data_IF_769341170833
#
_entry.id   IF_769341170833
#
_cell.length_a   1.000
_cell.length_b   1.000
_cell.length_c   1.000
_cell.angle_alpha   90.00
_cell.angle_beta   90.00
_cell.angle_gamma   90.00
#
_symmetry.space_group_name_H-M   'P 1'
#
loop_
_entity.id
_entity.type
_entity.pdbx_description
1 polymer ?
#
# COMPACT_ATOMS: atom_id res chain seq x y z
N UNK A 1 -6.25 -9.58 -42.55
CA UNK A 1 -6.73 -8.76 -41.64
C UNK A 1 -7.26 -7.87 -41.40
N UNK A 2 -8.23 -7.19 -41.17
CA UNK A 2 -9.29 -6.12 -40.90
C UNK A 2 -8.60 -5.39 -39.73
N UNK A 3 -8.10 -4.23 -40.20
CA UNK A 3 -7.57 -3.50 -39.36
C UNK A 3 -8.30 -2.24 -38.60
N UNK A 4 -9.70 -2.50 -38.82
CA UNK A 4 -10.36 -1.47 -37.90
C UNK A 4 -12.07 -3.11 -38.04
N UNK A 5 -12.74 -3.08 -36.58
CA UNK A 5 -13.78 -3.73 -36.22
C UNK A 5 -14.58 -2.50 -35.71
N UNK A 6 -16.24 -3.09 -35.41
CA UNK A 6 -17.34 -2.24 -35.20
C UNK A 6 -17.79 -2.68 -34.06
N UNK A 7 -17.89 -1.94 -32.74
CA UNK A 7 -18.30 -2.76 -31.33
C UNK A 7 -19.98 -2.65 -31.63
N UNK A 8 -20.33 -4.10 -31.32
CA UNK A 8 -21.71 -4.35 -30.78
C UNK A 8 -22.51 -3.63 -30.23
N UNK A 9 -21.58 -3.39 -29.01
CA UNK A 9 -21.84 -2.38 -27.42
C UNK A 9 -22.40 -0.92 -28.18
N UNK A 10 -21.88 -0.56 -28.47
CA UNK A 10 -21.60 1.21 -28.85
C UNK A 10 -21.98 1.53 -30.36
N UNK A 11 -21.91 0.32 -31.24
CA UNK A 11 -21.74 0.47 -32.98
C UNK A 11 -20.62 1.17 -33.45
N UNK A 12 -19.49 1.71 -32.50
CA UNK A 12 -18.63 2.71 -33.08
C UNK A 12 -17.33 1.84 -34.16
N UNK A 13 -16.78 1.95 -34.96
CA UNK A 13 -16.07 1.66 -35.68
C UNK A 13 -14.77 2.02 -35.11
N UNK A 14 -13.45 0.74 -34.66
CA UNK A 14 -12.40 0.98 -34.24
C UNK A 14 -11.12 0.36 -34.46
N UNK A 15 -9.73 0.44 -34.54
CA UNK A 15 -8.58 0.19 -34.83
C UNK A 15 -8.85 -1.16 -33.81
N UNK A 16 -8.48 -2.30 -33.94
CA UNK A 16 -8.19 -3.67 -33.48
C UNK A 16 -7.48 -3.33 -32.03
N UNK A 17 -6.57 -2.57 -32.06
CA UNK A 17 -6.01 -1.79 -30.52
C UNK A 17 -6.82 -1.98 -29.44
N UNK A 18 -8.03 -1.13 -29.77
CA UNK A 18 -9.00 -0.79 -28.71
C UNK A 18 -9.94 -2.08 -28.60
N UNK A 19 -9.79 -3.31 -29.48
CA UNK A 19 -10.91 -4.35 -28.62
C UNK A 19 -9.71 -5.59 -27.66
N UNK A 20 -10.13 -6.24 -27.19
CA UNK A 20 -9.19 -7.60 -26.28
C UNK A 20 -9.20 -8.74 -27.37
N UNK A 21 -8.00 -8.94 -27.04
CA UNK A 21 -7.63 -10.58 -27.73
C UNK A 21 -8.37 -11.46 -27.05
N UNK A 22 -9.31 -12.53 -28.26
CA UNK A 22 -10.07 -13.57 -27.77
C UNK A 22 -9.81 -14.99 -28.59
N UNK A 23 -9.17 -15.66 -28.21
CA UNK A 23 -8.42 -16.56 -29.33
C UNK A 23 -9.92 -17.48 -29.80
N UNK A 24 -10.86 -17.91 -28.97
CA UNK A 24 -12.07 -18.42 -29.35
C UNK A 24 -12.92 -18.03 -30.38
N UNK A 25 -12.50 -16.43 -31.27
CA UNK A 25 -13.10 -15.45 -31.91
C UNK A 25 -11.93 -16.14 -33.27
N UNK A 26 -12.99 -16.04 -34.72
CA UNK A 26 -12.07 -16.31 -35.73
C UNK A 26 -11.40 -14.89 -36.30
N UNK A 27 -11.74 -13.98 -35.69
CA UNK A 27 -10.59 -12.60 -36.12
C UNK A 27 -9.80 -12.18 -34.70
N UNK A 28 -9.68 -13.27 -33.57
CA UNK A 28 -8.81 -13.23 -32.92
C UNK A 28 -9.49 -11.66 -31.81
N UNK A 29 -10.11 -11.44 -31.76
CA UNK A 29 -10.92 -10.13 -30.94
C UNK A 29 -12.31 -10.11 -30.86
N UNK A 30 -12.36 -9.67 -29.12
CA UNK A 30 -13.65 -9.64 -28.81
C UNK A 30 -14.51 -8.88 -29.98
N UNK A 31 -16.04 -8.89 -29.60
CA UNK A 31 -17.26 -8.08 -30.47
C UNK A 31 -17.07 -6.93 -29.70
N UNK A 32 -17.05 -6.67 -28.71
CA UNK A 32 -16.54 -5.28 -27.42
C UNK A 32 -15.66 -4.36 -27.68
N UNK A 33 -15.25 -3.48 -27.45
CA UNK A 33 -14.39 -2.80 -26.91
C UNK A 33 -13.82 -2.17 -25.81
N UNK A 34 -12.80 -2.12 -25.56
CA UNK A 34 -12.30 -1.78 -23.86
C UNK A 34 -13.24 -1.16 -23.02
N UNK A 35 -13.23 -0.02 -24.10
CA UNK A 35 -14.37 1.14 -23.43
C UNK A 35 -15.82 0.64 -22.83
N UNK A 36 -16.18 -0.30 -23.37
CA UNK A 36 -17.50 -0.90 -23.50
C UNK A 36 -17.59 -1.73 -22.59
N UNK A 37 -16.58 -2.84 -22.25
CA UNK A 37 -16.19 -3.62 -21.49
C UNK A 37 -15.67 -3.18 -19.78
N UNK A 38 -14.90 -1.48 -20.09
CA UNK A 38 -14.74 -0.97 -18.78
C UNK A 38 -15.67 -0.48 -18.27
N UNK A 39 -17.10 -0.27 -18.99
CA UNK A 39 -17.92 0.42 -18.41
C UNK A 39 -18.69 -0.81 -17.77
N UNK A 40 -19.01 -1.54 -18.54
CA UNK A 40 -19.80 -2.90 -17.96
C UNK A 40 -19.10 -3.67 -16.90
N UNK A 41 -17.73 -3.50 -16.31
CA UNK A 41 -16.61 -3.67 -15.52
C UNK A 41 -17.45 -3.20 -14.04
N UNK A 42 -17.21 -1.76 -14.73
CA UNK A 42 -17.23 -0.44 -13.44
C UNK A 42 -19.14 -0.44 -12.64
N UNK A 43 -19.80 -1.06 -13.88
CA UNK A 43 -21.53 -0.89 -13.48
C UNK A 43 -21.75 -2.46 -13.21
N UNK A 44 -20.75 -3.79 -13.03
CA UNK A 44 -20.98 -4.97 -12.15
C UNK A 44 -20.61 -4.72 -10.67
N UNK A 45 -19.42 -3.82 -10.61
CA UNK A 45 -19.04 -3.99 -9.42
C UNK A 45 -19.81 -2.55 -8.60
N UNK A 46 -20.76 -1.75 -8.66
CA UNK A 46 -21.83 -0.99 -8.51
C UNK A 46 -22.94 -1.74 -7.92
N UNK A 47 -23.12 -3.22 -7.88
CA UNK A 47 -23.94 -4.08 -7.86
C UNK A 47 -23.36 -4.45 -6.46
N UNK A 48 -24.41 -3.86 -5.08
CA UNK A 48 -23.78 -3.64 -3.07
C UNK A 48 -23.03 -5.41 -3.26
N UNK A 49 -23.83 -6.74 -3.77
CA UNK A 49 -23.46 -7.81 -3.23
C UNK A 49 -22.41 -8.06 -4.17
N UNK A 50 -22.21 -7.67 -5.38
CA UNK A 50 -20.58 -7.83 -5.81
C UNK A 50 -19.54 -7.03 -5.42
N UNK A 51 -20.24 -5.84 -4.79
CA UNK A 51 -18.78 -5.03 -3.93
C UNK A 51 -18.25 -5.44 -3.00
N UNK A 52 -19.54 -6.31 -2.47
CA UNK A 52 -19.38 -6.97 -0.87
C UNK A 52 -18.45 -7.69 -0.86
N UNK A 53 -18.83 -8.89 -2.59
CA UNK A 53 -17.72 -9.89 -2.20
C UNK A 53 -16.77 -10.15 -2.68
N UNK A 54 -16.48 -8.81 -3.25
CA UNK A 54 -14.85 -8.65 -3.95
C UNK A 54 -14.13 -7.71 -2.58
N UNK A 55 -14.84 -6.98 -1.77
CA UNK A 55 -14.51 -6.55 -0.71
C UNK A 55 -14.26 -7.83 0.32
N UNK A 56 -14.90 -8.54 0.31
CA UNK A 56 -14.56 -9.53 1.35
C UNK A 56 -13.45 -10.61 0.95
N UNK A 57 -13.11 -10.94 -0.46
CA UNK A 57 -12.35 -11.28 -0.97
C UNK A 57 -11.05 -10.50 -0.94
N UNK A 58 -10.62 -9.48 -1.14
CA UNK A 58 -9.55 -8.51 -1.25
C UNK A 58 -9.38 -8.56 0.55
N UNK A 59 -10.29 -8.73 1.44
CA UNK A 59 -9.99 -8.55 2.85
C UNK A 59 -9.30 -9.93 3.73
N UNK A 60 -9.66 -11.04 3.03
CA UNK A 60 -8.82 -12.40 2.97
C UNK A 60 -7.45 -12.61 2.13
N UNK A 61 -7.27 -12.14 0.97
CA UNK A 61 -6.08 -12.09 0.11
C UNK A 61 -4.96 -11.94 1.23
N UNK A 62 -5.44 -9.99 1.53
CA UNK A 62 -4.82 -9.45 2.26
C UNK A 62 -4.22 -10.24 3.43
N UNK A 63 -4.70 -10.74 4.23
CA UNK A 63 -4.75 -11.42 5.67
C UNK A 63 -3.69 -12.80 5.45
N UNK A 64 -3.78 -13.13 3.65
CA UNK A 64 -2.72 -14.46 3.59
C UNK A 64 -1.15 -14.29 3.49
N UNK A 65 -0.54 -15.15 3.77
CA UNK A 65 1.41 -15.02 4.56
C UNK A 65 1.77 -14.48 3.54
N UNK A 66 1.66 -15.63 1.56
CA UNK A 66 1.93 -14.56 0.78
C UNK A 66 1.91 -13.35 0.53
N UNK A 67 0.92 -12.97 0.54
CA UNK A 67 0.34 -11.32 0.13
C UNK A 67 1.21 -10.53 1.16
N UNK A 68 1.29 -10.82 2.59
CA UNK A 68 2.14 -10.31 3.32
C UNK A 68 3.18 -9.98 3.34
N UNK A 69 3.96 -11.35 2.69
CA UNK A 69 5.58 -11.44 2.30
C UNK A 69 5.75 -10.38 1.07
N UNK A 70 5.08 -10.20 0.31
CA UNK A 70 4.79 -9.58 -1.20
C UNK A 70 4.55 -8.46 -0.89
N UNK A 71 3.51 -7.44 0.13
CA UNK A 71 3.77 -6.63 0.61
C UNK A 71 4.58 -5.80 1.00
N UNK A 72 5.75 -6.63 2.14
CA UNK A 72 6.25 -6.16 2.75
C UNK A 72 8.02 -5.97 1.83
N UNK A 73 8.04 -6.53 0.77
CA UNK A 73 9.20 -6.53 0.23
C UNK A 73 8.96 -5.52 -1.10
N UNK A 74 7.82 -5.04 -1.13
CA UNK A 74 7.55 -3.89 -1.83
C UNK A 74 7.51 -2.82 -0.85
N UNK A 75 7.32 -2.56 0.18
CA UNK A 75 7.06 -1.23 1.04
C UNK A 75 8.95 -1.28 1.57
N UNK A 76 9.47 -2.59 1.49
CA UNK A 76 11.04 -2.41 1.74
C UNK A 76 11.95 -1.71 0.50
N UNK A 77 11.42 -2.29 -0.75
CA UNK A 77 11.91 -1.42 -2.15
C UNK A 77 11.37 -0.39 -1.70
N UNK A 78 10.82 0.34 -1.65
CA UNK A 78 10.24 1.67 -1.47
C UNK A 78 10.90 2.80 -0.14
N UNK A 79 11.12 2.12 0.75
CA UNK A 79 11.77 2.85 1.76
C UNK A 79 13.31 2.94 0.88
N UNK A 80 13.97 2.52 0.54
CA UNK A 80 15.32 2.24 -0.22
C UNK A 80 15.09 3.38 -1.54
N UNK A 81 14.33 3.63 -2.11
CA UNK A 81 14.34 4.36 -3.11
C UNK A 81 14.49 6.13 -2.34
N UNK A 82 14.97 7.05 -3.24
CA UNK A 82 15.34 8.33 -2.51
C UNK A 82 13.15 8.78 -2.25
N UNK A 83 12.56 9.01 -2.99
CA UNK A 83 11.05 9.53 -2.88
C UNK A 83 10.44 8.46 -1.68
N UNK A 84 10.90 7.46 -1.10
CA UNK A 84 10.62 6.61 -0.26
C UNK A 84 11.33 7.67 0.94
N UNK A 85 12.49 7.43 1.46
CA UNK A 85 13.27 8.61 2.24
C UNK A 85 12.48 9.79 2.44
N UNK A 86 12.14 10.36 1.51
CA UNK A 86 12.31 11.69 1.77
C UNK A 86 10.21 11.59 2.51
N UNK A 87 9.31 10.87 1.85
CA UNK A 87 8.15 10.70 2.25
C UNK A 87 8.24 10.04 3.68
N UNK A 88 9.23 9.30 4.16
CA UNK A 88 9.19 8.94 5.41
C UNK A 88 9.73 9.88 6.44
N UNK A 89 10.64 10.81 5.77
CA UNK A 89 10.87 12.08 6.80
C UNK A 89 10.27 13.27 6.64
N UNK A 90 9.27 13.46 5.81
CA UNK A 90 8.06 14.22 5.71
C UNK A 90 7.43 13.54 7.03
N UNK A 91 7.24 12.20 6.81
CA UNK A 91 5.87 11.84 7.85
C UNK A 91 6.20 12.18 9.06
N UNK A 92 7.64 11.17 9.66
CA UNK A 92 8.53 11.77 11.03
C UNK A 92 8.25 12.89 11.48
N UNK A 93 8.25 13.86 10.41
CA UNK A 93 8.56 15.39 10.78
C UNK A 93 6.93 15.95 11.05
N UNK A 94 6.04 15.84 10.32
CA UNK A 94 4.90 16.12 10.59
C UNK A 94 4.36 15.33 12.12
N UNK A 95 4.89 14.18 12.30
CA UNK A 95 4.48 13.06 13.38
C UNK A 95 5.11 13.85 14.98
N UNK A 96 6.23 14.23 14.64
CA UNK A 96 7.06 15.11 15.31
C UNK A 96 6.15 16.81 15.77
N UNK A 97 5.59 17.20 14.93
CA UNK A 97 5.14 18.58 15.07
C UNK A 97 3.77 18.23 16.14
N UNK A 98 3.56 16.71 16.37
CA UNK A 98 1.95 17.04 17.46
C UNK A 98 2.96 16.47 18.65
N UNK A 99 2.00 16.71 19.84
CA UNK A 99 2.20 16.64 21.19
C UNK A 99 2.46 15.12 21.28
N UNK A 100 1.75 14.15 20.93
CA UNK A 100 1.97 13.23 20.99
C UNK A 100 3.14 12.05 20.13
N UNK A 101 3.65 12.82 19.10
CA UNK A 101 4.81 12.86 18.33
C UNK A 101 6.13 13.12 19.24
N UNK A 102 5.75 14.30 19.88
CA UNK A 102 7.29 14.58 20.72
C UNK A 102 7.03 13.66 22.11
N UNK A 103 6.00 13.77 22.32
CA UNK A 103 6.05 12.41 24.15
C UNK A 103 6.61 11.82 23.56
N UNK A 104 6.39 10.82 22.36
CA UNK A 104 6.02 9.23 21.80
C UNK A 104 8.22 9.43 21.86
N UNK A 105 8.39 10.01 20.93
CA UNK A 105 9.76 10.43 20.65
C UNK A 105 10.77 10.64 21.78
N UNK A 106 10.43 11.29 22.91
CA UNK A 106 11.28 11.85 24.51
C UNK A 106 10.69 10.03 25.02
N UNK A 107 9.83 9.27 25.16
CA UNK A 107 9.64 8.30 25.89
C UNK A 107 10.50 7.25 25.21
N UNK A 108 10.56 7.44 23.81
CA UNK A 108 11.29 5.92 23.00
C UNK A 108 13.13 6.64 23.36
N UNK A 109 13.65 7.47 23.63
CA UNK A 109 14.90 8.06 23.85
C UNK A 109 14.66 7.11 25.24
N UNK A 110 14.12 7.95 26.74
CA UNK A 110 14.17 7.47 27.55
C UNK A 110 14.39 5.99 27.92
N UNK A 111 13.85 5.10 26.98
CA UNK A 111 13.33 4.16 27.14
C UNK A 111 15.09 3.31 26.45
N UNK A 112 15.26 3.85 25.31
CA UNK A 112 16.57 3.59 24.72
C UNK A 112 17.95 3.80 25.81
N UNK A 113 17.68 4.85 26.56
CA UNK A 113 18.47 5.61 27.68
C UNK A 113 18.68 4.02 28.73
N UNK A 114 17.66 3.86 29.56
CA UNK A 114 17.39 2.58 30.14
C UNK A 114 17.33 0.86 29.87
N UNK A 115 17.62 0.75 28.74
CA UNK A 115 17.36 -0.25 28.20
C UNK A 115 18.78 -0.52 27.91
N UNK A 116 19.89 0.17 27.76
CA UNK A 116 20.75 0.23 26.81
C UNK A 116 22.40 0.32 27.83
N UNK A 117 23.02 -0.29 28.05
CA UNK A 117 23.70 -0.72 29.25
C UNK A 117 25.30 -0.13 28.62
N UNK A 118 25.42 0.52 27.16
CA UNK A 118 26.35 1.28 26.57
C UNK A 118 26.17 2.80 26.55
N UNK A 119 24.79 3.40 26.68
CA UNK A 119 24.23 4.49 26.72
C UNK A 119 25.04 5.40 27.41
N UNK A 120 26.16 6.21 26.37
CA UNK A 120 27.38 7.43 27.37
C UNK A 120 26.21 8.82 27.73
N UNK A 121 25.18 8.43 27.48
CA UNK A 121 24.42 9.59 27.92
C UNK A 121 23.99 9.94 29.38
N UNK A 122 24.30 9.18 30.04
CA UNK A 122 24.16 8.86 31.72
C UNK A 122 24.60 10.13 32.15
N UNK A 123 25.35 10.99 31.69
CA UNK A 123 25.90 12.09 32.68
C UNK A 123 25.53 13.47 32.41
N UNK A 124 24.49 13.67 31.36
CA UNK A 124 24.03 14.77 31.34
C UNK A 124 22.51 14.75 32.34
N UNK A 125 22.49 14.10 33.32
CA UNK A 125 21.25 14.12 34.73
C UNK A 125 21.82 14.01 35.58
N UNK A 126 23.22 14.97 35.52
CA UNK A 126 23.86 15.35 37.08
C UNK A 126 22.79 15.89 38.20
N UNK A 127 23.08 15.16 39.59
CA UNK A 127 22.33 15.64 40.52
C UNK A 127 21.11 15.32 41.64
N UNK A 128 20.88 14.18 41.15
CA UNK A 128 20.48 13.15 42.30
C UNK A 128 20.47 11.48 42.19
N UNK A 129 21.23 10.90 42.77
CA UNK A 129 21.46 9.44 42.54
C UNK A 129 20.33 8.77 43.20
N UNK A 130 19.23 8.39 42.75
CA UNK A 130 18.55 7.17 42.91
C UNK A 130 19.29 6.36 42.11
N UNK A 131 19.80 5.31 43.11
CA UNK A 131 20.36 4.06 42.70
C UNK A 131 19.37 3.13 42.60
N UNK A 132 18.55 2.81 41.64
CA UNK A 132 17.17 1.60 41.59
C UNK A 132 18.28 0.55 41.86
N UNK A 133 18.39 0.23 43.40
CA UNK A 133 18.36 -1.13 44.15
C UNK A 133 17.12 -2.16 43.50
N UNK A 134 16.71 -2.52 42.25
CA UNK A 134 16.01 -3.87 42.85
C UNK A 134 17.04 -4.83 43.51
N UNK A 135 16.74 -4.92 44.31
CA UNK A 135 17.33 -6.45 44.90
C UNK A 135 15.74 -7.20 45.02
N UNK A 136 15.66 -7.96 44.52
CA UNK A 136 15.35 -9.64 44.62
C UNK A 136 15.92 -10.02 45.89
#
# INVERSE_FOLDING_TARGET
MTKTKTCLKCGITRARKYFYTEKRTKDGLRSQCKICCDKAGKEYLQIPEKKAAVRKYQKEYRQTPEHKVINRKAHQKFRRTIKGKVAIKAYIQKFLHTVEGLLYYRYCKMDAACNDLDYKGHDCYNSRGIKNKFKS
#
